data_IF_225744368966
#
_entry.id   IF_225744368966
#
_cell.length_a   1.000
_cell.length_b   1.000
_cell.length_c   1.000
_cell.angle_alpha   90.00
_cell.angle_beta   90.00
_cell.angle_gamma   90.00
#
_symmetry.space_group_name_H-M   'P 1'
#
loop_
_entity.id
_entity.type
_entity.pdbx_description
1 polymer ?
#
# COMPACT_ATOMS: atom_id res chain seq x y z
N UNK A 1 -48.07 -42.42 -64.91
CA UNK A 1 -47.49 -41.86 -65.32
C UNK A 1 -46.32 -41.29 -63.93
N UNK A 2 -45.10 -41.93 -63.60
CA UNK A 2 -44.45 -42.29 -62.41
C UNK A 2 -44.06 -41.11 -62.02
N UNK A 3 -44.16 -40.92 -60.27
CA UNK A 3 -44.39 -39.47 -59.76
C UNK A 3 -42.63 -38.84 -60.03
N UNK A 4 -42.16 -37.73 -59.95
CA UNK A 4 -40.92 -37.08 -60.32
C UNK A 4 -40.52 -37.14 -59.10
N UNK A 5 -39.07 -37.84 -58.60
CA UNK A 5 -38.55 -37.48 -57.14
C UNK A 5 -38.34 -36.42 -57.07
N UNK A 6 -38.39 -35.89 -55.89
CA UNK A 6 -37.41 -34.14 -55.95
C UNK A 6 -35.72 -34.88 -55.67
N UNK A 7 -34.74 -34.17 -56.47
CA UNK A 7 -33.73 -34.50 -55.86
C UNK A 7 -33.06 -34.10 -54.60
N UNK A 8 -31.85 -34.62 -53.71
CA UNK A 8 -31.78 -34.23 -52.81
C UNK A 8 -30.67 -32.88 -53.26
N UNK A 9 -31.19 -32.14 -52.11
CA UNK A 9 -30.33 -30.36 -51.36
C UNK A 9 -29.06 -31.43 -50.78
N UNK A 10 -27.95 -31.23 -51.72
CA UNK A 10 -26.60 -31.26 -51.10
C UNK A 10 -26.04 -30.51 -50.14
N UNK A 11 -26.61 -30.40 -48.75
CA UNK A 11 -25.67 -30.08 -48.03
C UNK A 11 -24.29 -28.74 -48.47
N UNK A 12 -24.21 -27.78 -47.71
CA UNK A 12 -23.31 -26.65 -47.53
C UNK A 12 -23.26 -26.26 -46.32
N UNK A 13 -23.78 -26.86 -44.91
CA UNK A 13 -24.06 -26.81 -43.55
C UNK A 13 -22.06 -27.23 -43.15
N UNK A 14 -21.48 -28.09 -43.36
CA UNK A 14 -20.02 -28.32 -42.51
C UNK A 14 -19.32 -27.19 -42.92
N UNK A 15 -19.44 -26.22 -44.08
CA UNK A 15 -18.64 -25.54 -44.46
C UNK A 15 -18.47 -24.26 -43.75
N UNK A 16 -19.58 -23.73 -43.67
CA UNK A 16 -20.08 -21.99 -42.75
C UNK A 16 -19.87 -22.44 -41.56
N UNK A 17 -20.08 -23.94 -40.48
CA UNK A 17 -19.56 -23.69 -39.22
C UNK A 17 -17.87 -23.51 -39.34
N UNK A 18 -17.06 -24.16 -40.13
CA UNK A 18 -15.73 -24.53 -40.14
C UNK A 18 -15.55 -22.85 -40.30
N UNK A 19 -16.35 -21.71 -41.08
CA UNK A 19 -15.58 -20.79 -41.02
C UNK A 19 -16.19 -19.85 -39.88
N UNK A 20 -16.89 -19.55 -39.47
CA UNK A 20 -17.62 -19.64 -38.27
C UNK A 20 -16.22 -19.45 -37.11
N UNK A 21 -16.21 -20.69 -36.87
CA UNK A 21 -14.78 -21.39 -35.66
C UNK A 21 -13.59 -20.51 -36.07
N UNK A 22 -13.52 -20.93 -37.26
CA UNK A 22 -12.17 -20.24 -37.57
C UNK A 22 -11.77 -18.51 -37.48
N UNK A 23 -12.98 -18.01 -37.88
CA UNK A 23 -13.48 -16.43 -37.40
C UNK A 23 -13.37 -16.00 -35.87
N UNK A 24 -14.01 -16.86 -35.25
CA UNK A 24 -13.99 -17.26 -33.67
C UNK A 24 -12.51 -16.85 -33.11
N UNK A 25 -11.54 -18.40 -33.88
CA UNK A 25 -10.31 -18.03 -33.13
C UNK A 25 -9.29 -16.90 -33.73
N UNK A 26 -9.75 -16.55 -34.66
CA UNK A 26 -9.17 -15.29 -35.18
C UNK A 26 -8.86 -14.05 -34.37
N UNK A 27 -10.80 -13.61 -33.99
CA UNK A 27 -11.18 -12.89 -33.02
C UNK A 27 -10.40 -12.89 -31.60
N UNK A 28 -10.48 -14.21 -31.27
CA UNK A 28 -9.66 -14.88 -29.87
C UNK A 28 -7.96 -14.16 -29.80
N UNK A 29 -7.17 -14.86 -30.76
CA UNK A 29 -6.12 -14.08 -31.34
C UNK A 29 -5.63 -12.22 -31.22
N UNK A 30 -6.83 -11.67 -31.82
CA UNK A 30 -7.13 -10.28 -32.41
C UNK A 30 -6.67 -9.82 -30.78
N UNK A 31 -7.66 -10.40 -30.09
CA UNK A 31 -8.24 -9.82 -28.04
C UNK A 31 -6.49 -10.17 -27.47
N UNK A 32 -6.16 -11.16 -28.29
CA UNK A 32 -4.28 -11.59 -27.01
C UNK A 32 -3.82 -10.53 -27.54
N UNK A 33 -3.50 -10.13 -28.40
CA UNK A 33 -2.41 -9.47 -29.25
C UNK A 33 -2.65 -8.19 -28.87
N UNK A 34 -4.10 -7.69 -28.96
CA UNK A 34 -3.67 -6.03 -28.15
C UNK A 34 -3.62 -6.42 -26.53
N UNK A 35 -3.82 -7.25 -25.75
CA UNK A 35 -3.73 -7.46 -24.16
C UNK A 35 -1.88 -7.18 -24.85
N UNK A 36 -1.32 -8.14 -25.48
CA UNK A 36 -0.01 -8.23 -25.56
C UNK A 36 0.64 -6.89 -25.99
N UNK A 37 0.55 -6.41 -26.61
CA UNK A 37 0.59 -5.11 -27.20
C UNK A 37 0.44 -3.61 -26.29
N UNK A 38 -0.37 -3.91 -25.72
CA UNK A 38 -0.97 -2.89 -24.30
C UNK A 38 0.45 -3.00 -23.17
N UNK A 39 0.89 -4.19 -23.44
CA UNK A 39 2.00 -5.16 -22.40
C UNK A 39 3.29 -4.64 -22.72
N UNK A 40 3.25 -4.04 -23.66
CA UNK A 40 4.84 -3.82 -25.32
C UNK A 40 5.17 -4.95 -25.50
N UNK A 41 5.01 -5.96 -25.32
CA UNK A 41 5.28 -7.06 -26.19
C UNK A 41 4.49 -7.43 -27.39
N UNK A 42 5.26 -8.35 -28.25
CA UNK A 42 5.05 -8.21 -29.78
C UNK A 42 3.67 -9.19 -30.30
N UNK A 43 2.99 -8.91 -30.58
CA UNK A 43 1.58 -9.61 -31.36
C UNK A 43 2.01 -10.93 -32.33
N UNK A 44 1.40 -12.12 -31.81
CA UNK A 44 1.52 -13.15 -32.16
C UNK A 44 0.55 -13.35 -33.87
N UNK A 45 1.54 -13.82 -34.81
CA UNK A 45 1.28 -13.64 -36.29
C UNK A 45 0.57 -15.39 -36.63
N UNK A 46 -0.56 -15.60 -37.60
CA UNK A 46 -1.17 -16.56 -38.08
C UNK A 46 -0.45 -17.01 -39.35
N UNK A 47 0.53 -18.10 -39.17
CA UNK A 47 1.55 -18.60 -40.29
C UNK A 47 0.64 -19.45 -41.48
N UNK A 48 1.04 -19.21 -42.44
CA UNK A 48 0.42 -20.12 -43.14
C UNK A 48 1.15 -21.14 -43.71
N UNK A 49 0.34 -22.67 -44.34
CA UNK A 49 0.36 -23.71 -44.02
C UNK A 49 1.64 -24.71 -45.10
N UNK A 50 2.83 -23.35 -45.47
CA UNK A 50 3.30 -23.78 -46.69
C UNK A 50 4.77 -24.62 -46.22
N UNK A 51 5.21 -24.30 -44.49
CA UNK A 51 6.11 -25.12 -44.35
C UNK A 51 5.85 -25.58 -42.59
N UNK A 52 5.34 -26.70 -42.64
CA UNK A 52 5.06 -27.28 -42.23
C UNK A 52 6.02 -27.74 -40.94
N UNK A 53 7.46 -28.15 -41.91
CA UNK A 53 8.47 -28.98 -40.85
C UNK A 53 8.71 -28.86 -39.50
N UNK A 54 8.83 -27.10 -39.50
CA UNK A 54 9.15 -26.45 -38.55
C UNK A 54 8.07 -26.41 -37.22
N UNK A 55 7.34 -26.72 -37.46
CA UNK A 55 5.90 -25.95 -36.74
C UNK A 55 5.29 -27.30 -36.27
N UNK A 56 5.08 -26.80 -34.51
CA UNK A 56 4.51 -27.62 -33.23
C UNK A 56 2.75 -27.36 -34.06
N UNK A 57 2.06 -28.51 -34.34
CA UNK A 57 0.56 -28.01 -34.63
C UNK A 57 -0.07 -28.61 -33.26
N UNK A 58 -0.95 -27.55 -33.14
CA UNK A 58 -2.00 -28.04 -31.68
C UNK A 58 -3.42 -28.55 -32.55
N UNK A 59 -3.83 -30.00 -31.51
CA UNK A 59 -5.48 -29.44 -31.73
C UNK A 59 -6.18 -28.87 -31.25
N UNK A 60 -7.16 -28.49 -31.83
CA UNK A 60 -8.36 -27.37 -31.58
C UNK A 60 -8.52 -27.27 -29.85
N UNK A 61 -8.26 -28.18 -29.16
CA UNK A 61 -8.69 -28.05 -27.81
C UNK A 61 -7.30 -27.93 -27.16
N UNK A 62 -6.24 -28.23 -27.32
CA UNK A 62 -4.73 -27.74 -27.44
C UNK A 62 -4.43 -26.17 -27.67
N UNK A 63 -5.06 -26.00 -28.53
CA UNK A 63 -4.86 -24.84 -29.06
C UNK A 63 -5.66 -23.48 -28.73
N UNK A 64 -6.94 -24.03 -27.91
CA UNK A 64 -8.22 -23.49 -27.00
C UNK A 64 -7.36 -23.07 -25.57
N UNK A 65 -6.90 -24.25 -25.33
CA UNK A 65 -6.57 -23.74 -24.24
C UNK A 65 -5.49 -23.18 -23.59
N UNK A 66 -4.25 -22.86 -24.55
CA UNK A 66 -3.47 -22.48 -24.59
C UNK A 66 -3.97 -20.70 -24.95
N UNK A 67 -4.35 -20.67 -25.77
CA UNK A 67 -5.58 -19.11 -26.01
C UNK A 67 -5.39 -18.60 -24.49
N UNK A 68 -6.21 -19.41 -23.76
CA UNK A 68 -7.14 -19.47 -22.38
C UNK A 68 -5.82 -19.50 -21.64
N UNK A 69 -4.87 -19.78 -21.92
CA UNK A 69 -3.61 -19.73 -20.40
C UNK A 69 -3.07 -18.45 -20.63
N UNK A 70 -2.92 -18.66 -22.27
CA UNK A 70 -1.88 -17.27 -22.32
C UNK A 70 -2.97 -15.52 -21.61
N UNK A 71 -4.17 -15.79 -22.35
CA UNK A 71 -5.09 -14.39 -22.18
C UNK A 71 -4.80 -14.23 -20.32
N UNK A 72 -5.35 -15.21 -19.46
CA UNK A 72 -5.24 -15.35 -17.79
C UNK A 72 -3.92 -15.10 -17.47
N UNK A 73 -2.37 -15.39 -18.12
CA UNK A 73 -1.41 -15.05 -17.98
C UNK A 73 -0.98 -13.56 -17.74
N UNK A 74 -1.67 -12.73 -19.00
CA UNK A 74 -1.46 -11.72 -19.37
C UNK A 74 -2.02 -10.45 -18.36
N UNK A 75 -3.37 -11.06 -18.14
CA UNK A 75 -4.77 -10.16 -17.44
C UNK A 75 -3.83 -10.68 -15.51
N UNK A 76 -3.55 -11.17 -15.34
CA UNK A 76 -2.91 -11.62 -14.11
C UNK A 76 -1.91 -11.22 -13.47
N UNK A 77 -1.20 -10.84 -14.11
CA UNK A 77 0.84 -10.25 -14.92
C UNK A 77 0.15 -8.72 -14.20
N UNK A 78 -0.99 -8.57 -15.04
CA UNK A 78 -1.08 -6.65 -14.75
C UNK A 78 -1.77 -6.62 -13.40
N UNK A 79 -2.82 -7.65 -13.41
CA UNK A 79 -3.30 -7.54 -11.88
C UNK A 79 -2.55 -7.04 -10.75
N UNK A 80 -1.49 -8.15 -10.72
CA UNK A 80 -0.01 -8.32 -10.11
C UNK A 80 0.65 -7.10 -9.81
N UNK A 81 0.98 -6.75 -11.10
CA UNK A 81 1.93 -5.24 -11.50
C UNK A 81 0.78 -3.96 -10.59
N UNK A 82 -0.20 -3.63 -10.68
CA UNK A 82 -0.68 -3.02 -9.98
C UNK A 82 -1.16 -2.97 -8.62
N UNK A 83 -1.16 -3.86 -7.97
CA UNK A 83 -1.42 -4.49 -6.80
C UNK A 83 0.03 -4.39 -6.17
N UNK A 84 1.38 -4.68 -6.78
CA UNK A 84 2.88 -4.59 -6.51
C UNK A 84 2.96 -2.83 -6.26
N UNK A 85 2.50 -1.85 -7.19
CA UNK A 85 2.39 -0.36 -7.36
C UNK A 85 2.22 0.32 -6.13
N UNK A 86 0.73 0.00 -6.00
CA UNK A 86 -0.40 0.08 -5.12
C UNK A 86 0.29 0.11 -3.81
N UNK A 87 0.90 -1.45 -3.20
CA UNK A 87 1.57 -1.75 -2.05
C UNK A 87 2.92 -0.71 -1.93
N UNK A 88 3.70 -0.40 -3.17
CA UNK A 88 4.85 0.41 -3.14
C UNK A 88 4.38 2.04 -2.40
N UNK A 89 3.26 2.24 -3.10
CA UNK A 89 2.35 3.84 -3.37
C UNK A 89 2.30 3.86 -1.19
N UNK A 90 1.45 2.96 -0.91
CA UNK A 90 1.16 2.83 0.72
C UNK A 90 2.54 3.08 1.72
N UNK A 91 3.47 2.06 1.02
CA UNK A 91 4.45 1.79 2.14
C UNK A 91 5.80 3.30 2.11
N UNK A 92 5.35 3.87 1.58
CA UNK A 92 6.26 5.30 1.06
C UNK A 92 5.12 6.09 1.66
N UNK A 93 3.70 5.86 1.55
CA UNK A 93 2.84 6.81 2.51
C UNK A 93 3.29 6.48 4.12
N UNK A 94 3.24 4.86 4.27
CA UNK A 94 3.31 4.83 5.88
C UNK A 94 4.94 5.30 6.38
N UNK A 95 5.81 5.43 5.61
CA UNK A 95 7.41 5.98 6.01
C UNK A 95 7.09 7.23 6.15
N UNK A 96 6.55 7.97 5.08
CA UNK A 96 6.31 9.78 5.54
C UNK A 96 5.34 9.55 6.97
N UNK A 97 4.12 9.04 6.83
CA UNK A 97 3.96 9.47 8.51
C UNK A 97 4.18 8.60 9.72
N UNK A 98 5.21 7.97 9.68
CA UNK A 98 6.54 7.43 10.44
C UNK A 98 7.07 8.34 11.10
N UNK A 99 7.74 8.69 9.86
CA UNK A 99 8.96 10.26 10.42
C UNK A 99 8.38 11.19 10.61
N UNK A 100 7.14 11.36 10.06
CA UNK A 100 6.38 12.49 10.77
C UNK A 100 6.18 12.35 12.18
N UNK A 101 5.52 11.14 12.81
CA UNK A 101 5.43 11.06 14.14
C UNK A 101 6.86 10.98 14.85
N UNK A 102 7.39 10.24 14.20
CA UNK A 102 8.92 10.17 14.70
C UNK A 102 8.87 11.94 15.36
N UNK A 103 9.17 12.57 14.67
CA UNK A 103 9.84 14.00 14.75
C UNK A 103 8.77 14.65 15.73
N UNK A 104 7.20 14.39 15.59
CA UNK A 104 6.28 15.37 16.75
C UNK A 104 6.47 14.35 18.47
N UNK A 105 7.14 12.87 18.57
CA UNK A 105 7.32 12.60 19.73
C UNK A 105 8.56 13.23 19.91
N UNK A 106 9.47 13.40 19.05
CA UNK A 106 10.97 14.08 19.48
C UNK A 106 10.45 15.24 19.86
N UNK A 107 9.76 16.01 19.45
CA UNK A 107 9.43 17.50 19.71
C UNK A 107 8.70 17.34 21.19
N UNK A 108 7.95 16.61 21.56
CA UNK A 108 7.17 16.11 22.23
C UNK A 108 7.78 15.70 23.50
N UNK A 109 8.80 14.68 23.62
CA UNK A 109 10.11 14.28 24.82
C UNK A 109 10.52 15.54 25.24
N UNK A 110 10.91 16.08 24.16
CA UNK A 110 11.79 17.35 24.17
C UNK A 110 11.19 18.59 25.50
N UNK A 111 10.12 19.11 25.17
CA UNK A 111 9.07 19.86 25.63
C UNK A 111 8.76 19.30 27.13
N UNK A 112 8.84 17.54 27.07
CA UNK A 112 8.35 17.23 28.45
C UNK A 112 9.51 17.21 29.49
N UNK A 113 10.92 17.20 29.26
CA UNK A 113 12.05 17.11 29.81
C UNK A 113 12.39 18.68 30.29
N UNK A 114 12.15 19.72 29.36
CA UNK A 114 12.44 21.12 29.42
C UNK A 114 11.21 21.74 30.72
N UNK A 115 9.96 21.24 30.69
CA UNK A 115 9.26 21.61 31.55
C UNK A 115 9.76 20.69 32.95
N UNK A 116 10.05 19.75 32.90
CA UNK A 116 10.45 18.80 33.98
C UNK A 116 11.39 19.85 34.70
N UNK A 117 12.85 20.16 34.29
CA UNK A 117 13.70 20.53 34.61
C UNK A 117 13.30 22.15 34.77
N UNK A 118 12.37 22.86 34.52
CA UNK A 118 11.67 24.18 35.09
C UNK A 118 10.88 23.78 36.07
N UNK A 119 10.80 23.00 36.24
CA UNK A 119 9.69 22.12 37.32
C UNK A 119 10.52 21.92 38.55
N UNK A 120 11.74 21.15 38.25
CA UNK A 120 12.45 21.18 39.47
C UNK A 120 13.34 22.36 40.16
N UNK A 121 13.55 23.48 39.24
CA UNK A 121 14.29 24.93 39.47
C UNK A 121 13.22 25.60 40.36
N UNK A 122 12.31 25.44 40.00
CA UNK A 122 11.01 25.77 40.47
C UNK A 122 10.59 25.26 42.11
N UNK A 123 10.99 23.87 42.55
CA UNK A 123 10.55 23.22 43.73
C UNK A 123 12.03 23.61 44.56
N UNK A 124 13.02 24.02 44.01
CA UNK A 124 14.40 24.15 44.61
C UNK A 124 13.94 25.55 45.06
N UNK A 125 13.79 26.61 44.34
CA UNK A 125 13.35 28.04 44.50
C UNK A 125 12.46 27.81 45.73
N UNK A 126 11.26 27.28 45.77
CA UNK A 126 10.68 27.34 47.22
C UNK A 126 11.06 26.85 48.28
N UNK A 127 11.80 25.88 48.31
CA UNK A 127 12.52 25.06 49.45
C UNK A 127 13.51 26.31 49.97
N UNK A 128 14.75 26.91 49.12
CA UNK A 128 15.19 28.19 49.60
C UNK A 128 14.42 29.13 50.27
N UNK A 129 13.53 29.92 49.52
CA UNK A 129 12.46 30.61 50.02
C UNK A 129 11.79 30.30 51.63
N UNK A 130 11.62 29.42 51.76
CA UNK A 130 11.23 28.28 52.76
C UNK A 130 11.94 27.99 53.79
N UNK A 131 13.28 28.23 53.68
CA UNK A 131 13.96 28.05 54.96
C UNK A 131 14.32 30.21 54.92
N UNK A 132 14.49 30.51 53.94
CA UNK A 132 14.79 31.81 54.49
C UNK A 132 13.78 32.44 55.24
N UNK A 133 12.58 32.38 55.19
CA UNK A 133 11.64 33.09 55.95
C UNK A 133 11.12 32.05 56.99
N UNK A 134 11.55 30.63 57.46
CA UNK A 134 12.02 30.03 58.64
C UNK A 134 12.92 30.77 59.72
N UNK A 135 14.06 31.36 58.56
CA UNK A 135 15.09 31.33 59.68
C UNK A 135 14.76 32.63 60.22
N UNK A 136 14.29 33.78 59.43
CA UNK A 136 13.96 34.91 59.42
C UNK A 136 13.29 34.95 60.60
N UNK A 137 11.73 34.29 60.89
CA UNK A 137 10.95 33.87 61.77
C UNK A 137 11.88 33.52 62.80
N UNK A 138 12.75 32.69 63.11
CA UNK A 138 13.33 32.22 64.41
C UNK A 138 14.25 33.51 64.82
N UNK A 139 14.85 34.12 64.13
CA UNK A 139 15.85 35.05 64.41
C UNK A 139 14.80 36.26 65.06
N UNK A 140 13.73 36.46 64.89
CA UNK A 140 12.89 37.59 65.18
C UNK A 140 12.49 36.99 66.37
N UNK A 141 11.70 35.41 66.63
CA UNK A 141 11.39 35.22 68.30
C UNK A 141 12.73 35.05 69.18
N UNK A 142 13.72 34.65 68.60
CA UNK A 142 15.32 35.00 69.45
C UNK A 142 15.29 36.26 70.20
N UNK A 143 14.81 37.31 69.14
CA UNK A 143 15.21 38.71 69.39
C UNK A 143 14.37 39.19 70.73
N UNK A 144 12.61 39.11 70.21
CA UNK A 144 11.96 38.46 70.96
C UNK A 144 12.02 38.43 72.32
N UNK A 145 12.69 37.06 72.39
CA UNK A 145 12.81 36.83 74.18
C UNK A 145 13.64 37.58 75.11
N UNK A 146 14.68 37.82 73.73
CA UNK A 146 16.12 38.68 74.67
C UNK A 146 15.51 39.87 75.31
N UNK A 147 14.75 40.40 74.72
CA UNK A 147 13.56 41.70 75.18
C UNK A 147 13.08 41.56 76.08
N UNK A 148 12.29 40.49 76.80
CA UNK A 148 11.44 39.95 77.34
C UNK A 148 12.59 39.43 78.75
N UNK A 149 13.87 39.25 78.46
CA UNK A 149 14.78 38.69 79.09
C UNK A 149 15.02 40.29 80.22
N UNK A 150 15.91 41.54 79.25
CA UNK A 150 15.85 42.73 79.37
C UNK A 150 14.48 43.35 80.40
N UNK A 151 13.68 43.50 79.99
CA UNK A 151 12.07 43.78 80.35
C UNK A 151 12.14 42.91 81.91
N UNK A 152 12.07 41.92 82.38
CA UNK A 152 12.47 41.02 83.76
C UNK A 152 13.26 41.78 84.36
N UNK A 153 14.68 42.06 83.84
CA UNK A 153 16.03 42.43 84.70
C UNK A 153 15.87 43.70 85.26
N UNK A 154 14.90 44.52 84.64
CA UNK A 154 14.71 46.14 84.73
C UNK A 154 13.58 46.58 85.88
N UNK A 155 13.25 45.35 86.09
CA UNK A 155 11.95 45.31 86.82
C UNK A 155 12.18 44.77 88.38
#
# INVERSE_FOLDING_TARGET
MFPVAPKPQDSNQPSDRLMIEKQQEEAEWESINVLLMMHGLKPLSLVRRTDLKDLIIFDKQSSQRMRQNLKLLVEETSRQQNMIQELIETNQQLRNELQLEHSRATNQEQRANDLEQIMESVKSKIGELEDESLNRACQQQNKIKDLQKEQKTLQ
#
